data_IF_858348183044
#
_entry.id   IF_858348183044
#
_cell.length_a   1.000
_cell.length_b   1.000
_cell.length_c   1.000
_cell.angle_alpha   90.00
_cell.angle_beta   90.00
_cell.angle_gamma   90.00
#
_symmetry.space_group_name_H-M   'P 1'
#
loop_
_entity.id
_entity.type
_entity.pdbx_description
1 polymer ?
#
# COMPACT_ATOMS: atom_id res chain seq x y z
N UNK A 1 4.93 -9.68 -1.26
CA UNK A 1 5.62 -9.20 -0.30
C UNK A 1 5.47 -9.59 1.13
N UNK A 2 5.82 -10.58 1.76
CA UNK A 2 5.76 -11.33 3.03
C UNK A 2 7.54 -12.09 2.02
N UNK A 3 7.60 -12.76 1.05
CA UNK A 3 8.51 -13.62 0.29
C UNK A 3 9.56 -12.20 0.21
N UNK A 4 8.83 -11.03 -0.21
CA UNK A 4 10.09 -9.33 -0.73
C UNK A 4 10.60 -9.34 0.65
N UNK A 5 9.74 -9.21 1.99
CA UNK A 5 10.61 -8.62 2.81
C UNK A 5 9.98 -7.62 3.56
N UNK A 6 8.83 -7.34 3.01
CA UNK A 6 7.98 -6.07 3.07
C UNK A 6 7.36 -6.40 4.56
N UNK A 7 6.82 -7.49 4.80
CA UNK A 7 5.68 -7.65 5.95
C UNK A 7 6.31 -9.23 6.50
N UNK A 8 5.98 -9.27 7.70
CA UNK A 8 6.23 -10.47 8.45
C UNK A 8 5.17 -10.89 8.86
N UNK A 9 5.34 -12.15 8.66
CA UNK A 9 4.02 -12.95 8.95
C UNK A 9 4.10 -13.88 10.34
N UNK A 10 3.39 -13.60 11.54
CA UNK A 10 3.78 -14.51 12.99
C UNK A 10 2.72 -15.73 12.96
N UNK A 11 2.62 -16.87 12.99
CA UNK A 11 1.60 -17.94 13.40
C UNK A 11 1.81 -18.08 14.47
N UNK A 12 0.79 -17.90 15.26
CA UNK A 12 0.01 -18.49 16.68
C UNK A 12 -0.45 -19.49 16.12
N UNK A 13 -0.22 -20.34 16.91
CA UNK A 13 -1.08 -22.25 17.41
C UNK A 13 -1.80 -22.25 18.57
N UNK A 14 -2.31 -20.97 18.80
CA UNK A 14 -3.63 -21.00 19.72
C UNK A 14 -4.74 -21.58 19.32
N UNK A 15 -5.96 -21.90 20.37
CA UNK A 15 -7.01 -22.11 19.63
C UNK A 15 -8.05 -20.82 19.82
N UNK A 16 -8.43 -19.95 19.16
CA UNK A 16 -8.85 -20.27 17.45
C UNK A 16 -7.33 -20.37 17.10
N UNK A 17 -6.68 -20.44 15.92
CA UNK A 17 -5.35 -20.05 15.09
C UNK A 17 -5.79 -18.88 14.93
N UNK A 18 -4.53 -17.74 14.94
CA UNK A 18 -4.18 -16.57 14.34
C UNK A 18 -3.11 -16.28 13.74
N UNK A 19 -3.19 -15.51 12.50
CA UNK A 19 -1.83 -14.73 12.26
C UNK A 19 -1.92 -13.31 12.33
N UNK A 20 -0.75 -13.04 12.69
CA UNK A 20 -0.58 -11.42 12.70
C UNK A 20 0.32 -11.20 11.19
N UNK A 21 0.20 -9.64 10.69
CA UNK A 21 0.97 -9.51 9.86
C UNK A 21 1.39 -8.35 10.24
N UNK A 22 3.02 -7.82 9.96
CA UNK A 22 3.83 -6.71 9.95
C UNK A 22 4.44 -6.24 9.18
N UNK A 23 4.57 -4.66 9.61
CA UNK A 23 5.39 -3.87 8.29
C UNK A 23 6.99 -4.08 8.61
N UNK A 24 7.43 -4.63 7.96
CA UNK A 24 8.87 -4.61 8.63
C UNK A 24 9.65 -2.93 8.14
N UNK A 25 10.97 -2.80 8.81
CA UNK A 25 11.58 -1.50 9.10
C UNK A 25 11.96 -1.07 6.95
N UNK A 26 11.92 -2.38 6.59
CA UNK A 26 12.23 -2.58 4.81
C UNK A 26 10.68 -1.98 4.62
N UNK A 27 9.93 -2.53 4.20
CA UNK A 27 8.23 -1.64 4.43
C UNK A 27 7.88 -0.70 4.58
N UNK A 28 8.15 -0.10 5.66
CA UNK A 28 8.05 1.26 6.54
C UNK A 28 9.27 2.20 5.42
N UNK A 29 10.46 1.99 5.17
CA UNK A 29 11.16 2.85 3.93
C UNK A 29 10.66 2.73 2.18
N UNK A 30 9.76 2.13 1.93
CA UNK A 30 8.86 2.41 1.55
C UNK A 30 7.64 3.39 1.76
N UNK A 31 7.54 3.84 2.84
CA UNK A 31 6.37 4.64 2.99
C UNK A 31 6.15 6.16 2.38
N UNK A 32 6.95 6.83 2.66
CA UNK A 32 7.37 8.30 1.94
C UNK A 32 7.47 7.94 0.58
N UNK A 33 7.66 7.05 -0.16
CA UNK A 33 7.89 6.88 -1.42
C UNK A 33 6.25 6.87 -1.86
N UNK A 34 5.12 6.03 -1.43
CA UNK A 34 4.06 5.65 -1.26
C UNK A 34 3.01 7.10 -0.98
N UNK A 35 4.00 7.96 0.16
CA UNK A 35 2.92 8.90 0.32
C UNK A 35 3.53 10.26 -1.12
N UNK A 36 4.51 9.76 -1.69
CA UNK A 36 5.42 11.20 -2.92
C UNK A 36 4.14 10.55 -3.78
N UNK A 37 3.95 9.64 -3.91
CA UNK A 37 3.51 8.92 -5.42
C UNK A 37 1.39 9.49 -5.17
N UNK A 38 1.27 9.43 -3.50
CA UNK A 38 -0.11 10.21 -3.06
C UNK A 38 -0.32 11.77 -4.09
N UNK A 39 0.53 11.78 -2.97
CA UNK A 39 0.76 13.63 -3.25
C UNK A 39 1.24 14.24 -4.26
N UNK A 40 1.77 13.79 -5.38
CA UNK A 40 1.52 13.93 -6.48
C UNK A 40 0.29 13.42 -7.58
N UNK A 41 -0.46 12.52 -7.10
CA UNK A 41 -1.80 12.19 -7.67
C UNK A 41 -3.37 13.41 -7.69
N UNK A 42 -2.45 13.45 -5.92
CA UNK A 42 -3.42 14.42 -5.19
C UNK A 42 -3.37 15.74 -6.12
N UNK A 43 -2.03 16.50 -6.28
CA UNK A 43 -1.41 17.68 -7.14
C UNK A 43 -2.23 17.65 -8.80
N UNK A 44 -1.90 16.28 -9.36
CA UNK A 44 -2.49 16.18 -10.53
C UNK A 44 -4.08 15.67 -11.10
N UNK A 45 -4.79 15.79 -9.44
CA UNK A 45 -6.04 14.91 -9.93
C UNK A 45 -7.27 15.48 -11.23
N UNK A 46 -6.79 16.95 -10.87
CA UNK A 46 -7.64 18.02 -11.95
C UNK A 46 -7.50 17.55 -13.43
N UNK A 47 -5.85 17.60 -14.05
CA UNK A 47 -4.90 17.07 -14.79
C UNK A 47 -6.21 16.20 -15.37
N UNK A 48 -6.05 14.75 -14.52
CA UNK A 48 -6.65 13.68 -15.49
C UNK A 48 -7.77 13.13 -15.17
N UNK A 49 -9.04 13.75 -14.59
CA UNK A 49 -10.19 13.82 -14.24
C UNK A 49 -10.49 14.42 -15.60
N UNK A 50 -10.16 15.51 -15.92
CA UNK A 50 -10.51 16.35 -17.58
C UNK A 50 -9.91 15.37 -18.49
N UNK A 51 -8.67 14.83 -18.56
CA UNK A 51 -8.67 14.41 -19.63
C UNK A 51 -9.12 12.51 -19.51
N UNK A 52 -9.77 12.13 -18.68
CA UNK A 52 -10.06 10.70 -18.66
C UNK A 52 -10.89 10.38 -17.87
N UNK A 53 -11.53 11.43 -17.14
CA UNK A 53 -12.95 11.10 -16.59
C UNK A 53 -14.42 11.11 -17.28
N UNK A 54 -13.90 11.29 -18.50
CA UNK A 54 -14.92 10.90 -19.76
C UNK A 54 -15.27 9.81 -20.17
N UNK A 55 -14.56 9.14 -19.60
CA UNK A 55 -14.57 7.99 -20.08
C UNK A 55 -15.77 6.35 -19.41
N UNK A 56 -17.39 6.85 -19.26
CA UNK A 56 -18.29 5.85 -18.97
C UNK A 56 -18.93 6.05 -19.88
N UNK A 57 -19.09 5.71 -20.36
CA UNK A 57 -19.96 4.81 -21.76
C UNK A 57 -20.49 3.47 -20.90
#
# INVERSE_FOLDING_TARGET
MVEDGLIVKTIFPELPPRSEYQITELGKSLLPIIDSMLKWGEEHYDLFEKKYGNKRE
#
